data_IF_889931345850
#
_entry.id   IF_889931345850
#
_cell.length_a   1.000
_cell.length_b   1.000
_cell.length_c   1.000
_cell.angle_alpha   90.00
_cell.angle_beta   90.00
_cell.angle_gamma   90.00
#
_symmetry.space_group_name_H-M   'P 1'
#
loop_
_entity.id
_entity.type
_entity.pdbx_description
1 polymer ?
#
# COMPACT_ATOMS: atom_id res chain seq x y z
N UNK A 1 -24.87 -18.19 -6.05
CA UNK A 1 -24.12 -18.60 -7.48
C UNK A 1 -25.38 -19.11 -8.15
N UNK A 2 -24.56 -19.33 -9.55
CA UNK A 2 -25.59 -19.70 -10.66
C UNK A 2 -25.43 -20.54 -11.56
N UNK A 3 -26.05 -21.03 -12.30
CA UNK A 3 -25.19 -22.39 -13.30
C UNK A 3 -25.16 -22.00 -14.48
N UNK A 4 -24.67 -22.04 -15.49
CA UNK A 4 -25.10 -21.18 -16.73
C UNK A 4 -25.81 -21.11 -17.66
N UNK A 5 -27.09 -20.98 -16.91
CA UNK A 5 -28.00 -21.21 -17.78
C UNK A 5 -28.55 -19.76 -16.77
N UNK A 6 -28.17 -19.55 -15.83
CA UNK A 6 -28.34 -18.47 -14.78
C UNK A 6 -29.48 -18.63 -13.91
N UNK A 7 -29.67 -19.73 -13.12
CA UNK A 7 -30.57 -20.60 -12.16
C UNK A 7 -30.04 -20.45 -11.34
N UNK A 8 -30.45 -19.97 -9.91
CA UNK A 8 -29.74 -20.16 -8.44
C UNK A 8 -29.85 -21.58 -7.89
N UNK A 9 -28.43 -21.56 -7.90
CA UNK A 9 -27.99 -23.35 -7.26
C UNK A 9 -27.76 -23.03 -5.31
N UNK A 10 -27.36 -21.89 -5.16
CA UNK A 10 -27.39 -21.51 -3.64
C UNK A 10 -27.33 -19.83 -3.75
N UNK A 11 -27.75 -19.71 -2.16
CA UNK A 11 -27.56 -18.26 -1.66
C UNK A 11 -27.19 -18.38 -0.67
N UNK A 12 -26.47 -17.03 -0.38
CA UNK A 12 -26.73 -16.44 1.25
C UNK A 12 -26.26 -15.64 1.57
N UNK A 13 -26.60 -14.96 3.03
CA UNK A 13 -26.33 -13.71 3.15
C UNK A 13 -25.39 -13.40 4.49
N UNK A 14 -24.71 -12.51 5.18
CA UNK A 14 -24.09 -12.36 5.94
C UNK A 14 -24.46 -11.01 6.91
N UNK A 15 -24.13 -11.32 8.41
CA UNK A 15 -23.38 -10.01 9.09
C UNK A 15 -22.07 -9.61 8.92
N UNK A 16 -22.24 -8.17 9.38
CA UNK A 16 -20.62 -7.52 9.25
C UNK A 16 -19.78 -8.26 9.35
N UNK A 17 -19.44 -9.42 9.98
CA UNK A 17 -18.07 -10.02 10.65
C UNK A 17 -18.43 -11.54 9.99
N UNK A 18 -19.25 -11.47 9.11
CA UNK A 18 -18.91 -12.90 8.20
C UNK A 18 -19.78 -13.86 8.53
N UNK A 19 -20.40 -13.77 9.84
CA UNK A 19 -22.04 -14.89 10.04
C UNK A 19 -22.73 -14.80 9.50
N UNK A 20 -23.33 -15.69 9.02
CA UNK A 20 -23.97 -16.12 7.75
C UNK A 20 -25.77 -15.95 8.68
N UNK A 21 -26.54 -15.14 7.94
CA UNK A 21 -28.01 -15.23 8.24
C UNK A 21 -28.52 -16.17 7.91
N UNK A 22 -28.28 -16.33 6.71
CA UNK A 22 -29.14 -17.52 6.29
C UNK A 22 -28.30 -18.33 4.71
N UNK A 23 -28.24 -19.35 4.92
CA UNK A 23 -27.96 -20.06 3.83
C UNK A 23 -29.14 -21.05 2.62
N UNK A 24 -29.38 -21.02 1.77
CA UNK A 24 -30.54 -21.62 1.09
C UNK A 24 -29.34 -22.58 -0.32
N UNK A 25 -29.68 -23.57 -0.14
CA UNK A 25 -29.18 -24.38 -1.03
C UNK A 25 -30.42 -24.90 -1.95
N UNK A 26 -30.23 -24.77 -3.52
CA UNK A 26 -31.80 -25.24 -4.05
C UNK A 26 -31.37 -26.50 -4.82
N UNK A 27 -30.36 -26.85 -4.73
CA UNK A 27 -29.20 -28.06 -5.53
C UNK A 27 -28.56 -27.96 -4.88
N UNK A 28 -28.31 -29.94 -4.92
CA UNK A 28 -27.10 -29.99 -4.19
C UNK A 28 -25.38 -29.45 -4.53
N UNK A 29 -24.55 -28.60 -4.03
CA UNK A 29 -23.60 -28.02 -4.09
C UNK A 29 -22.58 -27.44 -3.20
N UNK A 30 -21.05 -28.13 -3.30
CA UNK A 30 -20.81 -27.66 -2.25
C UNK A 30 -20.02 -26.19 -2.03
N UNK A 31 -20.48 -25.19 -1.46
CA UNK A 31 -19.90 -23.84 -1.30
C UNK A 31 -19.72 -23.49 -0.55
N UNK A 32 -17.90 -23.22 0.11
CA UNK A 32 -17.45 -23.46 1.44
C UNK A 32 -16.72 -21.77 1.22
N UNK A 33 -16.42 -20.85 0.19
CA UNK A 33 -16.34 -19.67 0.04
C UNK A 33 -16.94 -18.54 1.15
N UNK A 34 -16.02 -17.50 1.71
CA UNK A 34 -16.67 -17.08 2.83
C UNK A 34 -16.04 -16.20 2.00
N UNK A 35 -15.47 -14.91 3.22
CA UNK A 35 -15.32 -13.30 2.68
C UNK A 35 -13.73 -13.52 1.96
N UNK A 36 -12.80 -12.47 1.46
CA UNK A 36 -12.30 -13.00 0.05
C UNK A 36 -10.69 -13.49 1.41
N UNK A 37 -10.47 -14.34 0.88
CA UNK A 37 -9.47 -15.07 1.46
C UNK A 37 -10.13 -16.70 2.43
N UNK A 38 -11.09 -16.53 2.87
CA UNK A 38 -11.61 -17.09 3.68
C UNK A 38 -12.43 -18.50 2.57
N UNK A 39 -11.87 -19.80 3.50
CA UNK A 39 -12.59 -20.96 3.20
C UNK A 39 -13.38 -21.74 4.50
N UNK A 40 -14.79 -21.84 4.54
CA UNK A 40 -15.42 -22.61 5.56
C UNK A 40 -15.06 -23.82 6.04
N UNK A 41 -14.45 -23.99 7.24
CA UNK A 41 -14.33 -25.64 7.62
C UNK A 41 -15.96 -25.97 8.44
N UNK A 42 -16.41 -26.70 7.49
CA UNK A 42 -17.88 -27.37 8.25
C UNK A 42 -18.07 -28.09 9.92
N UNK A 43 -16.94 -28.55 10.19
CA UNK A 43 -17.02 -29.44 10.73
C UNK A 43 -16.52 -28.24 12.34
N UNK A 44 -15.74 -27.25 12.48
CA UNK A 44 -16.07 -26.28 13.04
C UNK A 44 -17.00 -24.91 13.03
N UNK A 45 -16.99 -24.69 11.84
CA UNK A 45 -17.65 -23.66 11.89
C UNK A 45 -16.91 -22.34 11.49
N UNK A 46 -15.78 -22.65 11.88
CA UNK A 46 -14.31 -21.61 11.64
C UNK A 46 -14.45 -21.28 9.71
N UNK A 47 -13.89 -20.09 10.11
CA UNK A 47 -12.79 -19.88 8.49
C UNK A 47 -11.38 -19.97 8.44
N UNK A 48 -10.98 -20.54 8.32
CA UNK A 48 -9.71 -20.96 7.51
C UNK A 48 -9.47 -19.69 6.76
N UNK A 49 -8.51 -19.04 6.95
CA UNK A 49 -7.75 -18.09 6.56
C UNK A 49 -6.46 -17.62 6.18
N UNK A 50 -5.75 -18.66 5.55
CA UNK A 50 -4.74 -19.16 5.26
C UNK A 50 -3.92 -19.78 6.15
N UNK A 51 -3.43 -17.95 7.34
CA UNK A 51 -2.78 -18.20 8.76
C UNK A 51 -3.05 -18.70 9.40
N UNK A 52 -4.64 -18.04 9.88
CA UNK A 52 -5.45 -18.09 10.81
C UNK A 52 -6.79 -18.50 10.63
N UNK A 53 -7.17 -19.42 11.71
CA UNK A 53 -8.95 -19.26 11.84
C UNK A 53 -9.37 -18.22 12.27
N UNK A 54 -10.47 -17.86 11.33
CA UNK A 54 -11.45 -17.29 11.75
C UNK A 54 -12.82 -17.40 11.94
N UNK A 55 -13.08 -16.44 13.62
CA UNK A 55 -14.43 -16.72 14.07
C UNK A 55 -15.44 -16.45 13.74
N UNK A 56 -16.49 -16.59 13.00
CA UNK A 56 -17.48 -14.96 12.35
C UNK A 56 -18.41 -14.58 13.60
N UNK A 57 -18.43 -15.50 14.59
CA UNK A 57 -19.37 -15.18 15.10
C UNK A 57 -18.99 -14.21 16.80
N UNK A 58 -17.69 -13.97 17.03
CA UNK A 58 -17.26 -13.06 17.49
C UNK A 58 -16.24 -11.71 16.60
N UNK A 59 -16.13 -12.00 15.48
CA UNK A 59 -15.54 -11.06 14.47
C UNK A 59 -14.08 -11.17 14.55
N UNK A 60 -13.17 -12.40 15.22
CA UNK A 60 -12.04 -12.28 15.14
C UNK A 60 -11.08 -13.32 14.82
N UNK A 61 -10.05 -13.58 14.60
CA UNK A 61 -8.84 -14.71 15.07
C UNK A 61 -8.96 -15.50 15.98
N UNK A 62 -8.98 -16.63 16.20
CA UNK A 62 -8.75 -17.87 17.26
C UNK A 62 -7.63 -17.58 17.36
N UNK A 63 -6.53 -17.61 17.13
CA UNK A 63 -5.27 -17.61 17.38
C UNK A 63 -4.18 -16.16 17.03
N UNK A 64 -3.25 -16.29 17.77
CA UNK A 64 -2.46 -14.96 17.80
C UNK A 64 -1.90 -14.39 16.61
N UNK A 65 -1.81 -13.72 16.33
CA UNK A 65 -0.79 -13.05 14.60
C UNK A 65 0.09 -13.72 14.83
N UNK A 66 0.71 -14.30 13.95
CA UNK A 66 2.31 -15.27 13.63
C UNK A 66 3.41 -13.91 13.39
N UNK A 67 3.22 -13.07 12.94
CA UNK A 67 4.36 -11.91 12.92
C UNK A 67 4.16 -11.11 13.58
N UNK A 68 3.25 -11.43 14.87
CA UNK A 68 3.15 -10.32 16.29
C UNK A 68 2.61 -9.06 16.04
N UNK A 69 3.64 -8.10 16.79
CA UNK A 69 2.81 -7.08 16.75
C UNK A 69 3.36 -6.13 15.74
N UNK A 70 3.82 -6.77 14.40
CA UNK A 70 3.65 -6.23 13.07
C UNK A 70 2.44 -6.21 12.12
N UNK A 71 1.26 -7.36 12.48
CA UNK A 71 0.01 -7.06 12.16
C UNK A 71 -0.41 -6.07 13.31
N UNK A 72 -0.17 -5.89 14.07
CA UNK A 72 -0.87 -4.79 14.96
C UNK A 72 -0.88 -5.34 16.75
N UNK A 73 -1.54 -4.37 17.40
CA UNK A 73 -1.30 -4.00 18.47
C UNK A 73 -2.63 -5.37 19.02
N UNK A 74 -3.43 -5.50 18.67
CA UNK A 74 -4.42 -6.93 18.88
C UNK A 74 -4.27 -8.14 17.89
N UNK A 75 -3.63 -8.67 18.66
CA UNK A 75 -2.96 -10.26 17.82
C UNK A 75 -4.33 -11.11 17.47
N UNK A 76 -5.60 -10.54 18.08
CA UNK A 76 -6.56 -11.52 17.15
C UNK A 76 -7.42 -11.04 16.20
N UNK A 77 -7.23 -9.72 15.43
CA UNK A 77 -8.11 -8.65 14.66
C UNK A 77 -7.89 -9.33 13.57
N UNK A 78 -9.27 -9.28 13.08
CA UNK A 78 -9.61 -9.51 11.33
C UNK A 78 -9.31 -8.52 10.88
N UNK A 79 -9.88 -7.13 11.18
CA UNK A 79 -9.50 -6.04 10.54
C UNK A 79 -9.91 -4.44 11.22
N UNK A 80 -9.14 -3.53 11.09
CA UNK A 80 -9.57 -2.02 11.43
C UNK A 80 -10.53 -2.20 11.17
N UNK A 81 -11.47 -2.40 10.26
CA UNK A 81 -13.47 -2.00 9.88
C UNK A 81 -13.36 -3.15 8.60
N UNK A 82 -14.60 -4.03 9.17
CA UNK A 82 -14.92 -5.03 7.92
C UNK A 82 -15.43 -4.61 6.94
N UNK A 83 -15.97 -3.18 6.79
CA UNK A 83 -16.80 -2.27 5.50
C UNK A 83 -15.82 -2.35 4.39
N UNK A 84 -14.27 -1.87 5.26
CA UNK A 84 -13.34 -0.79 3.85
C UNK A 84 -12.10 -1.68 4.10
N UNK A 85 -12.23 -2.68 5.11
CA UNK A 85 -10.51 -3.85 4.67
C UNK A 85 -11.21 -5.09 4.57
N UNK A 86 -10.03 -5.72 4.22
CA UNK A 86 -10.30 -7.55 4.28
C UNK A 86 -8.89 -7.94 4.34
N UNK A 87 -8.52 -8.69 4.54
CA UNK A 87 -7.28 -9.01 5.51
C UNK A 87 -7.40 -10.79 4.39
N UNK A 88 -7.13 -10.90 3.41
CA UNK A 88 -6.71 -12.40 2.49
C UNK A 88 -5.87 -13.76 3.02
N UNK A 89 -5.14 -13.22 4.00
CA UNK A 89 -3.71 -14.45 4.33
C UNK A 89 -4.14 -14.42 5.76
N UNK A 90 -5.01 -13.59 6.42
CA UNK A 90 -4.80 -13.86 8.45
C UNK A 90 -3.51 -12.99 8.84
N UNK A 91 -2.87 -12.31 8.50
CA UNK A 91 -1.80 -11.69 8.90
C UNK A 91 -1.53 -10.02 8.94
N UNK A 92 -3.13 -9.80 8.88
CA UNK A 92 -3.85 -8.49 9.05
C UNK A 92 -2.38 -7.35 8.35
N UNK A 93 -2.42 -6.89 7.51
CA UNK A 93 -1.90 -5.84 6.71
C UNK A 93 -2.27 -4.78 5.74
N UNK A 94 -3.01 -3.70 6.41
CA UNK A 94 -3.40 -2.59 6.08
C UNK A 94 -4.63 -2.12 4.70
N UNK A 95 -5.25 -1.09 3.96
CA UNK A 95 -5.40 -1.39 2.86
C UNK A 95 -4.48 -1.73 1.85
N UNK A 96 -4.94 -2.99 0.95
CA UNK A 96 -3.63 -3.07 -0.06
C UNK A 96 -2.40 -4.10 0.76
N UNK A 97 -2.56 -4.34 1.38
CA UNK A 97 -1.69 -5.59 1.74
C UNK A 97 -0.35 -5.12 2.46
N UNK A 98 -0.50 -3.88 2.91
CA UNK A 98 0.82 -3.34 3.08
C UNK A 98 1.30 -2.40 2.20
N UNK A 99 0.68 -2.20 1.10
CA UNK A 99 1.48 -1.43 -0.22
C UNK A 99 0.74 -0.27 -0.24
N UNK A 100 1.56 1.37 -0.21
CA UNK A 100 0.85 2.51 -0.45
C UNK A 100 1.03 2.39 -2.11
N UNK A 101 -0.32 3.62 -2.20
CA UNK A 101 -0.13 4.08 -4.17
C UNK A 101 0.94 5.02 -4.29
N UNK A 102 1.99 4.38 -5.37
CA UNK A 102 3.03 4.74 -5.94
C UNK A 102 2.36 5.40 -7.33
N UNK A 103 2.36 6.70 -7.55
CA UNK A 103 1.98 7.52 -8.38
C UNK A 103 3.15 7.79 -9.85
N UNK A 104 3.88 7.81 -9.52
CA UNK A 104 5.29 7.74 -10.33
C UNK A 104 6.95 7.10 -9.87
N UNK A 105 7.77 5.86 -10.51
CA UNK A 105 8.43 5.49 -9.92
C UNK A 105 9.46 5.96 -10.82
N UNK A 106 10.67 6.40 -9.98
CA UNK A 106 11.87 6.88 -10.85
C UNK A 106 13.46 6.48 -10.19
N UNK A 107 14.03 5.90 -11.08
CA UNK A 107 15.08 5.29 -11.10
C UNK A 107 16.38 5.86 -10.91
N UNK A 108 17.06 6.56 -9.48
CA UNK A 108 18.19 7.38 -9.32
C UNK A 108 19.33 6.85 -10.00
N UNK A 109 19.94 7.65 -10.76
CA UNK A 109 21.37 7.25 -11.88
C UNK A 109 22.61 7.28 -10.55
N UNK A 110 22.97 5.65 -10.34
CA UNK A 110 24.09 5.97 -9.08
C UNK A 110 25.00 6.92 -9.14
N UNK A 111 25.25 7.46 -9.87
CA UNK A 111 26.61 9.11 -9.90
C UNK A 111 25.41 9.77 -8.96
N UNK A 112 24.05 9.77 -8.82
CA UNK A 112 23.54 10.89 -8.01
C UNK A 112 22.75 10.11 -7.08
N UNK A 113 24.01 9.25 -6.46
CA UNK A 113 22.72 8.10 -5.34
C UNK A 113 22.94 9.05 -4.05
N UNK A 114 24.37 9.65 -3.76
CA UNK A 114 24.37 10.70 -2.30
C UNK A 114 24.02 11.92 -2.74
N UNK A 115 23.84 12.79 -4.00
CA UNK A 115 23.27 13.82 -3.82
C UNK A 115 22.12 14.08 -3.42
N UNK A 116 21.78 15.95 -2.82
CA UNK A 116 20.90 16.75 -1.94
C UNK A 116 19.55 16.24 -2.98
N UNK A 117 18.78 16.13 -1.85
CA UNK A 117 16.90 15.95 -2.30
C UNK A 117 16.91 17.18 -3.23
N UNK A 118 17.39 18.32 -3.34
CA UNK A 118 17.05 18.93 -4.40
C UNK A 118 17.30 18.57 -5.56
N UNK A 119 18.78 18.41 -5.97
CA UNK A 119 19.05 17.59 -6.79
C UNK A 119 18.28 16.05 -7.39
N UNK A 120 17.82 15.15 -6.32
CA UNK A 120 17.44 14.00 -7.10
C UNK A 120 16.01 13.96 -7.39
N UNK A 121 15.34 15.35 -6.37
CA UNK A 121 13.68 15.73 -6.80
C UNK A 121 13.64 16.51 -8.13
N UNK A 122 15.29 17.00 -8.04
CA UNK A 122 14.81 18.02 -9.64
C UNK A 122 14.71 17.38 -11.17
N UNK A 123 16.00 16.11 -10.80
CA UNK A 123 15.44 14.79 -11.70
C UNK A 123 14.73 14.26 -11.96
N UNK A 124 13.44 13.97 -10.87
CA UNK A 124 13.07 13.09 -10.72
C UNK A 124 11.71 13.76 -11.70
N UNK A 125 10.95 14.97 -11.13
CA UNK A 125 10.53 15.96 -11.29
C UNK A 125 10.37 16.36 -12.65
N UNK A 126 11.49 16.05 -13.64
CA UNK A 126 11.74 16.34 -15.08
C UNK A 126 11.17 15.29 -15.63
N UNK A 127 11.30 14.04 -15.52
CA UNK A 127 10.94 13.25 -15.64
C UNK A 127 9.48 12.93 -15.70
N UNK A 128 8.82 13.13 -14.51
CA UNK A 128 7.42 13.35 -13.93
C UNK A 128 6.55 14.00 -14.74
N UNK A 129 7.30 15.29 -14.88
CA UNK A 129 6.69 16.11 -16.35
C UNK A 129 6.48 15.70 -17.59
N UNK A 130 7.79 15.35 -18.06
CA UNK A 130 7.94 14.35 -19.09
C UNK A 130 6.55 13.33 -19.42
N UNK A 131 6.37 12.92 -18.31
CA UNK A 131 5.12 11.43 -18.38
C UNK A 131 3.77 12.23 -18.26
N UNK A 132 3.84 13.26 -17.74
CA UNK A 132 2.45 14.28 -17.83
C UNK A 132 2.24 14.94 -19.12
N UNK A 133 3.38 15.17 -19.77
CA UNK A 133 3.03 16.10 -21.24
C UNK A 133 2.57 14.96 -22.61
N UNK A 134 3.81 13.52 -21.82
CA UNK A 134 3.40 13.02 -23.09
C UNK A 134 2.20 11.36 -23.01
N UNK A 135 1.92 11.55 -21.85
CA UNK A 135 0.57 10.65 -21.58
C UNK A 135 -0.67 11.21 -21.29
N UNK A 136 -1.48 11.44 -21.79
CA UNK A 136 -2.69 12.27 -21.52
C UNK A 136 -3.65 11.34 -20.44
N UNK A 137 -3.79 10.32 -20.69
CA UNK A 137 -4.66 9.14 -19.96
C UNK A 137 -4.14 9.51 -18.51
N UNK A 138 -2.52 9.46 -18.24
CA UNK A 138 -1.98 9.98 -16.95
C UNK A 138 -1.89 11.05 -16.30
N UNK A 139 -1.91 12.04 -17.20
CA UNK A 139 -2.40 13.21 -17.29
C UNK A 139 -3.63 13.48 -16.28
N UNK A 140 -4.90 13.26 -17.56
CA UNK A 140 -5.94 13.07 -16.71
C UNK A 140 -6.64 12.68 -15.38
N UNK A 141 -6.02 11.40 -15.23
CA UNK A 141 -6.04 10.83 -13.74
C UNK A 141 -5.31 11.76 -12.31
N UNK A 142 -4.30 12.01 -12.48
CA UNK A 142 -3.15 12.85 -11.96
C UNK A 142 -3.53 13.89 -11.69
N UNK A 143 -4.19 15.11 -12.61
CA UNK A 143 -5.15 16.33 -12.59
C UNK A 143 -6.25 16.09 -11.87
N UNK A 144 -6.90 14.95 -11.97
CA UNK A 144 -8.53 14.55 -11.43
C UNK A 144 -8.33 14.25 -9.58
N UNK A 145 -7.07 13.93 -9.70
CA UNK A 145 -6.66 13.40 -7.83
C UNK A 145 -6.29 14.61 -7.27
N UNK A 146 -5.00 15.51 -7.89
CA UNK A 146 -4.34 16.84 -7.40
C UNK A 146 -4.48 17.78 -8.32
N UNK A 147 -5.42 18.48 -8.46
CA UNK A 147 -5.82 19.66 -9.20
C UNK A 147 -4.82 20.73 -9.54
N UNK A 148 -4.32 21.03 -8.37
CA UNK A 148 -2.77 22.43 -7.86
C UNK A 148 -1.76 21.24 -8.63
N UNK A 149 -1.69 20.38 -9.24
CA UNK A 149 -0.46 19.87 -9.51
C UNK A 149 -0.26 20.72 -11.31
N UNK A 150 -1.78 20.85 -12.15
CA UNK A 150 -1.73 22.18 -13.22
C UNK A 150 -0.75 23.27 -13.34
N UNK A 151 -0.68 24.06 -11.74
CA UNK A 151 -0.29 25.16 -11.95
C UNK A 151 0.90 25.10 -10.68
N UNK A 152 1.30 24.17 -10.40
CA UNK A 152 2.75 23.60 -9.65
C UNK A 152 3.89 23.00 -10.71
N UNK A 153 3.03 22.84 -12.49
CA UNK A 153 3.52 22.46 -13.61
C UNK A 153 4.57 23.49 -13.79
N UNK A 154 3.11 24.79 -14.14
CA UNK A 154 3.98 26.18 -14.97
C UNK A 154 4.92 26.63 -13.82
N UNK A 155 4.58 27.06 -12.46
CA UNK A 155 5.36 28.30 -11.78
C UNK A 155 6.15 27.13 -10.66
N UNK A 156 5.95 25.72 -10.31
CA UNK A 156 6.11 25.45 -8.69
C UNK A 156 8.18 24.93 -9.08
N UNK A 157 8.45 25.09 -7.89
CA UNK A 157 9.45 24.85 -7.73
C UNK A 157 10.20 23.32 -8.03
N UNK A 158 10.76 23.23 -9.04
CA UNK A 158 11.16 22.14 -9.36
C UNK A 158 11.96 20.89 -8.59
N UNK A 159 12.93 22.04 -7.89
CA UNK A 159 13.59 21.06 -6.67
C UNK A 159 12.87 20.61 -5.15
N UNK A 160 11.59 20.68 -5.70
CA UNK A 160 10.86 19.62 -4.22
C UNK A 160 9.77 19.50 -4.76
N UNK A 161 9.21 18.50 -4.27
CA UNK A 161 8.22 17.46 -4.55
C UNK A 161 6.84 18.54 -4.86
N UNK A 162 5.90 17.99 -5.87
CA UNK A 162 4.92 18.35 -6.01
C UNK A 162 3.95 18.81 -4.80
N UNK A 163 2.95 19.95 -5.35
CA UNK A 163 1.96 19.81 -4.44
C UNK A 163 1.17 18.77 -4.03
N UNK A 164 0.96 18.48 -2.90
CA UNK A 164 0.10 17.91 -2.51
C UNK A 164 0.56 16.49 -2.32
N UNK A 165 1.71 16.14 -3.12
CA UNK A 165 2.58 15.17 -3.17
C UNK A 165 3.63 15.03 -2.50
N UNK A 166 4.86 13.74 -1.85
CA UNK A 166 6.27 13.62 -1.91
C UNK A 166 6.93 12.85 -2.51
N UNK A 167 8.08 12.99 -2.55
CA UNK A 167 8.97 11.74 -2.92
C UNK A 167 9.35 11.30 -2.22
N UNK A 168 9.71 9.84 -1.90
CA UNK A 168 9.87 9.39 -0.91
C UNK A 168 11.15 8.21 -1.55
N UNK A 169 12.15 8.40 -0.67
CA UNK A 169 13.28 7.60 -0.85
C UNK A 169 12.42 5.88 -0.46
N UNK A 170 12.71 4.96 -1.06
CA UNK A 170 12.28 3.83 -1.38
C UNK A 170 13.62 3.17 -0.52
N UNK A 171 13.34 1.68 0.33
CA UNK A 171 13.91 0.98 0.67
C UNK A 171 15.32 0.64 -0.44
N UNK A 172 14.73 -0.20 -1.53
CA UNK A 172 15.07 -0.34 -2.73
C UNK A 172 16.28 0.84 -2.82
N UNK A 173 17.73 -0.01 -2.88
CA UNK A 173 18.61 1.31 -3.33
C UNK A 173 18.09 2.14 -5.01
N UNK A 174 18.19 3.32 -5.11
CA UNK A 174 18.40 4.02 -6.62
C UNK A 174 16.74 4.13 -6.59
N UNK A 175 15.90 3.91 -5.44
CA UNK A 175 14.64 3.91 -6.06
C UNK A 175 13.75 4.66 -5.07
N UNK A 176 13.28 6.31 -6.16
CA UNK A 176 12.24 7.30 -5.33
C UNK A 176 11.06 7.04 -6.40
N UNK A 177 10.06 7.12 -5.18
CA UNK A 177 8.53 6.71 -5.79
C UNK A 177 8.06 8.61 -4.96
N UNK A 178 6.97 8.92 -6.33
CA UNK A 178 5.94 9.60 -6.01
C UNK A 178 4.90 9.32 -5.42
N UNK A 179 4.69 9.83 -3.85
CA UNK A 179 3.28 8.94 -3.62
C UNK A 179 2.78 10.51 -2.86
N UNK A 180 1.22 9.88 -2.01
CA UNK A 180 0.28 11.25 -1.63
C UNK A 180 1.10 11.40 -0.15
N UNK A 181 1.58 12.98 0.16
CA UNK A 181 2.03 13.49 1.28
C UNK A 181 1.04 13.06 2.75
N UNK A 182 -0.19 13.41 2.76
CA UNK A 182 -1.06 13.00 3.67
C UNK A 182 -0.91 11.21 3.88
N UNK A 183 -0.78 10.50 3.29
CA UNK A 183 -1.29 8.97 3.48
C UNK A 183 0.40 9.10 4.17
N UNK A 184 1.56 9.28 3.32
CA UNK A 184 2.79 9.05 4.24
C UNK A 184 3.46 10.02 5.25
N UNK A 185 2.70 11.03 5.73
CA UNK A 185 2.68 11.78 7.09
C UNK A 185 1.59 10.06 8.35
N UNK A 186 0.44 10.72 7.62
CA UNK A 186 -0.01 9.31 8.92
C UNK A 186 0.40 7.72 8.51
N UNK A 187 0.96 7.36 7.88
CA UNK A 187 0.76 6.04 7.73
C UNK A 187 2.84 5.71 7.74
N UNK A 188 3.49 6.71 8.59
CA UNK A 188 4.93 6.86 8.45
C UNK A 188 5.95 4.82 8.40
N UNK A 189 5.53 4.19 9.48
CA UNK A 189 5.77 2.98 9.61
C UNK A 189 5.79 1.77 8.41
N UNK A 190 4.60 2.57 7.28
CA UNK A 190 4.48 1.69 5.91
C UNK A 190 5.60 1.80 4.83
N UNK A 191 5.88 3.32 4.61
CA UNK A 191 6.72 3.37 4.11
C UNK A 191 8.38 3.58 4.57
N UNK A 192 8.67 3.26 5.73
CA UNK A 192 9.78 2.95 6.19
C UNK A 192 9.69 1.66 7.43
N UNK A 193 9.12 0.60 7.04
CA UNK A 193 8.83 -0.84 7.59
C UNK A 193 10.22 -1.23 8.35
N UNK A 194 11.51 -0.98 8.03
CA UNK A 194 12.67 -1.17 8.52
C UNK A 194 12.69 -0.47 9.78
N UNK A 195 12.29 0.58 9.81
CA UNK A 195 12.39 2.05 10.77
C UNK A 195 13.66 2.62 10.63
N UNK A 196 14.18 2.54 9.17
CA UNK A 196 15.13 3.78 8.65
C UNK A 196 14.57 4.16 7.76
N UNK A 197 14.49 5.16 7.06
CA UNK A 197 14.19 6.27 6.17
C UNK A 197 15.45 5.74 4.54
N UNK A 198 14.64 5.46 3.40
CA UNK A 198 15.18 5.44 2.49
C UNK A 198 17.30 6.00 1.89
N UNK A 199 16.71 7.46 2.64
CA UNK A 199 18.07 8.04 2.78
C UNK A 199 19.85 7.46 3.36
N UNK A 200 18.96 7.09 4.95
CA UNK A 200 20.00 6.27 5.62
C UNK A 200 19.86 5.15 5.24
N UNK A 201 19.28 4.45 4.30
CA UNK A 201 19.54 3.02 4.09
C UNK A 201 20.66 2.99 2.92
N UNK A 202 20.91 4.10 2.17
CA UNK A 202 21.23 4.17 1.13
C UNK A 202 22.74 4.72 1.78
N UNK A 203 23.04 5.06 2.10
CA UNK A 203 24.17 5.04 2.97
C UNK A 203 24.12 7.37 2.43
N UNK A 204 23.40 7.75 2.61
CA UNK A 204 23.42 9.33 2.35
C UNK A 204 22.86 10.29 3.75
N UNK A 205 21.64 9.48 4.12
CA UNK A 205 21.88 9.80 5.43
C UNK A 205 21.38 11.55 5.60
N UNK A 206 21.59 11.98 6.77
CA UNK A 206 20.70 13.69 6.85
C UNK A 206 22.31 14.33 6.11
N UNK A 207 23.77 14.34 5.95
CA UNK A 207 24.68 14.61 5.36
C UNK A 207 24.25 14.91 3.91
N UNK A 208 23.54 14.19 2.94
CA UNK A 208 23.48 13.64 2.01
C UNK A 208 21.96 14.42 1.38
N UNK A 209 21.17 14.49 2.34
CA UNK A 209 19.62 15.27 2.30
C UNK A 209 20.69 16.63 1.86
N UNK A 210 21.55 17.13 2.59
CA UNK A 210 21.48 18.56 2.95
C UNK A 210 22.70 18.76 1.55
N UNK A 211 23.30 17.59 0.98
CA UNK A 211 23.80 18.36 -0.28
C UNK A 211 25.85 18.20 0.21
N UNK A 212 25.59 17.54 1.61
CA UNK A 212 27.04 18.20 2.20
C UNK A 212 27.99 16.67 1.80
N UNK A 213 27.81 15.51 1.08
CA UNK A 213 28.50 14.15 0.52
C UNK A 213 28.16 14.54 -0.94
N UNK A 214 29.70 14.44 -1.89
CA UNK A 214 29.66 13.99 -3.22
C UNK A 214 28.69 13.45 -3.75
N UNK A 215 28.16 13.35 -5.11
CA UNK A 215 26.95 12.87 -5.36
C UNK A 215 27.06 11.16 -5.87
N UNK A 216 28.26 11.12 -6.48
CA UNK A 216 28.65 9.96 -6.58
C UNK A 216 29.70 9.38 -5.78
N UNK A 217 30.38 9.28 -4.91
CA UNK A 217 31.23 8.81 -3.67
C UNK A 217 30.62 8.58 -2.44
N UNK A 218 29.85 9.17 -2.22
CA UNK A 218 28.97 9.60 -0.53
C UNK A 218 30.31 10.49 0.37
N UNK A 219 31.52 10.64 -0.07
CA UNK A 219 32.27 11.53 0.23
C UNK A 219 31.72 12.53 1.10
N UNK A 220 32.21 12.86 2.33
CA UNK A 220 31.59 14.38 2.43
C UNK A 220 32.32 15.51 1.94
N UNK A 221 31.98 16.47 1.42
CA UNK A 221 32.53 17.91 0.79
C UNK A 221 32.51 18.80 1.53
N UNK A 222 34.41 18.84 1.90
CA UNK A 222 35.15 19.61 2.74
C UNK A 222 34.08 21.20 3.03
#
# INVERSE_FOLDING_TARGET
MTDENGKILWECSFQLWGKRIHEIEHESVEQNLRYQGQYLDRETGLHYNTFRYYDPDIGRFTQPDPIGLLGGFNLYQYAPNGLTWIDPIGLATRPNNGKYNIFFDYSVDPIHRYSSDTVQFNRANNEFITQMNTDPVFKKDMLKRYPELSNWMKNGNKSRSPTGLTWHHHEDINRLVLVDRKDHDKNHKLYHSTGKGGRDIWGGGSLGRRGKLNGFTGKKIC
#
